data_IF_893949189675
#
_entry.id   IF_893949189675
#
_cell.length_a   1.000
_cell.length_b   1.000
_cell.length_c   1.000
_cell.angle_alpha   90.00
_cell.angle_beta   90.00
_cell.angle_gamma   90.00
#
_symmetry.space_group_name_H-M   'P 1'
#
loop_
_entity.id
_entity.type
_entity.pdbx_description
1 polymer ?
#
# COMPACT_ATOMS: atom_id res chain seq x y z
N UNK A 1 8.12 -19.64 6.40
CA UNK A 1 6.41 -19.55 6.94
C UNK A 1 6.37 -18.37 7.46
N UNK A 2 4.67 -17.91 7.02
CA UNK A 2 4.18 -16.77 6.68
C UNK A 2 3.68 -16.24 7.73
N UNK A 3 3.92 -15.46 8.33
CA UNK A 3 3.38 -14.98 9.90
C UNK A 3 2.39 -13.90 10.05
N UNK A 4 1.65 -13.33 10.88
CA UNK A 4 0.68 -12.10 11.42
C UNK A 4 1.54 -11.16 11.10
N UNK A 5 2.32 -10.67 11.73
CA UNK A 5 3.32 -9.48 12.21
C UNK A 5 3.93 -9.10 10.56
N UNK A 6 4.15 -10.27 9.68
CA UNK A 6 4.60 -9.94 8.21
C UNK A 6 3.90 -9.43 7.60
N UNK A 7 2.51 -8.81 8.18
CA UNK A 7 1.44 -7.41 7.52
C UNK A 7 1.64 -6.06 8.20
N UNK A 8 2.54 -6.05 9.56
CA UNK A 8 2.85 -4.95 9.76
C UNK A 8 3.66 -3.72 8.73
N UNK A 9 4.94 -4.35 8.14
CA UNK A 9 5.28 -3.54 7.47
C UNK A 9 5.25 -3.24 5.75
N UNK A 10 3.76 -3.63 5.57
CA UNK A 10 3.12 -4.09 4.34
C UNK A 10 1.67 -3.08 4.41
N UNK A 11 1.49 -2.78 5.71
CA UNK A 11 -0.18 -2.60 6.02
C UNK A 11 1.12 -0.20 5.73
N UNK A 12 1.96 -0.39 6.51
CA UNK A 12 2.57 0.34 6.69
C UNK A 12 3.33 1.63 5.72
N UNK A 13 3.54 0.42 4.87
CA UNK A 13 3.57 0.81 3.41
C UNK A 13 2.49 1.53 2.48
N UNK A 14 1.31 0.94 2.61
CA UNK A 14 0.29 1.29 2.00
C UNK A 14 -0.11 2.50 2.81
N UNK A 15 0.23 2.41 4.27
CA UNK A 15 -0.62 3.98 4.91
C UNK A 15 0.17 5.18 4.24
N UNK A 16 2.13 4.85 3.76
CA UNK A 16 2.35 6.19 3.08
C UNK A 16 1.78 7.04 2.27
N UNK A 17 0.80 6.76 1.83
CA UNK A 17 -0.36 6.94 0.61
C UNK A 17 -0.94 8.73 1.57
N UNK A 18 -1.14 8.70 2.58
CA UNK A 18 -1.12 9.52 2.63
C UNK A 18 -0.05 10.73 3.12
N UNK A 19 1.31 10.44 3.35
CA UNK A 19 2.76 11.21 3.48
C UNK A 19 2.32 11.90 1.75
N UNK A 20 2.28 10.79 0.73
CA UNK A 20 2.45 11.25 -0.59
C UNK A 20 1.31 12.49 -0.95
N UNK A 21 -0.15 12.29 -0.55
CA UNK A 21 -0.84 13.02 -0.75
C UNK A 21 -0.13 14.90 -0.47
N UNK A 22 0.31 14.22 0.98
CA UNK A 22 0.63 15.77 1.69
C UNK A 22 1.87 16.28 0.80
N UNK A 23 2.48 15.78 0.28
CA UNK A 23 3.51 16.46 -0.54
C UNK A 23 2.87 16.79 -1.73
N UNK A 24 1.69 16.03 -2.32
CA UNK A 24 1.01 17.05 -3.52
C UNK A 24 0.09 17.84 -3.43
N UNK A 25 -0.32 18.24 -1.88
CA UNK A 25 -1.23 19.57 -1.28
C UNK A 25 -0.25 20.61 -1.20
N UNK A 26 1.45 20.02 -0.52
CA UNK A 26 2.43 20.92 -0.50
C UNK A 26 2.52 21.72 -2.05
N UNK A 27 2.87 20.98 -3.11
CA UNK A 27 3.56 21.61 -4.18
C UNK A 27 2.29 22.02 -4.68
N UNK A 28 1.11 21.95 -4.87
CA UNK A 28 -0.31 23.11 -5.44
C UNK A 28 -0.20 23.94 -4.40
N UNK A 29 -0.16 24.13 -2.99
CA UNK A 29 -0.05 25.18 -2.50
C UNK A 29 1.40 26.57 -2.00
N UNK A 30 2.45 25.55 -2.15
CA UNK A 30 3.60 25.87 -1.50
C UNK A 30 4.65 26.05 -2.14
N UNK A 31 4.59 25.23 -3.83
CA UNK A 31 5.10 25.14 -4.53
C UNK A 31 5.51 26.72 -5.17
N UNK A 32 6.85 26.41 -5.84
CA UNK A 32 7.31 27.58 -6.39
C UNK A 32 7.02 28.02 -7.85
N UNK A 33 6.16 26.63 -8.21
CA UNK A 33 5.47 26.69 -9.61
C UNK A 33 4.28 26.00 -9.52
N UNK A 34 3.27 26.00 -9.54
CA UNK A 34 1.94 25.72 -9.80
C UNK A 34 1.66 24.70 -10.90
N UNK A 35 1.78 23.47 -10.37
CA UNK A 35 1.48 22.42 -11.47
C UNK A 35 0.75 22.26 -12.87
N UNK A 36 0.90 22.19 -13.80
CA UNK A 36 0.06 21.58 -14.23
C UNK A 36 -1.28 21.21 -14.50
N UNK A 37 -2.11 20.97 -15.07
CA UNK A 37 -3.04 20.09 -15.12
C UNK A 37 -2.64 18.71 -15.67
N UNK A 38 -2.07 18.64 -16.89
CA UNK A 38 -1.02 17.16 -17.14
C UNK A 38 -0.31 17.36 -15.93
N UNK A 39 0.51 17.73 -15.17
CA UNK A 39 1.67 17.28 -14.58
C UNK A 39 0.63 16.89 -13.33
N UNK A 40 0.05 17.22 -12.37
CA UNK A 40 -1.38 16.84 -11.89
C UNK A 40 -2.01 15.15 -12.06
N UNK A 41 -2.42 15.34 -12.83
CA UNK A 41 -3.10 13.80 -13.43
C UNK A 41 -2.27 12.69 -13.14
N UNK A 42 -1.23 13.09 -13.98
CA UNK A 42 -0.12 12.02 -14.41
C UNK A 42 0.47 11.66 -12.96
N UNK A 43 1.08 12.62 -11.94
CA UNK A 43 1.26 11.77 -10.76
C UNK A 43 0.14 11.53 -9.88
N UNK A 44 -0.93 11.52 -10.00
CA UNK A 44 -1.90 11.18 -9.48
C UNK A 44 -2.19 9.50 -10.19
N UNK A 45 -2.25 9.74 -11.47
CA UNK A 45 -2.38 8.08 -12.31
C UNK A 45 -0.81 7.44 -11.61
N UNK A 46 0.23 8.03 -11.59
CA UNK A 46 1.21 7.30 -11.25
C UNK A 46 1.23 6.45 -9.73
N UNK A 47 0.45 7.25 -8.97
CA UNK A 47 0.35 7.12 -7.63
C UNK A 47 -0.92 5.90 -7.58
N UNK A 48 -1.70 5.94 -8.06
CA UNK A 48 -2.73 4.42 -8.34
C UNK A 48 -2.65 3.59 -8.45
N UNK A 49 -1.78 4.15 -9.78
CA UNK A 49 -0.55 2.51 -10.04
C UNK A 49 0.24 2.08 -9.10
N UNK A 50 0.92 2.71 -8.47
CA UNK A 50 1.91 2.14 -7.18
C UNK A 50 1.17 2.30 -6.08
N UNK A 51 0.30 2.41 -5.55
CA UNK A 51 -0.23 1.72 -4.43
C UNK A 51 -1.73 0.84 -4.92
N UNK A 52 -1.89 0.10 -6.43
CA UNK A 52 -2.45 -0.89 -6.66
C UNK A 52 -1.46 -2.17 -6.08
N UNK A 53 -0.11 -1.87 -6.81
CA UNK A 53 0.81 -2.78 -6.98
C UNK A 53 1.39 -3.18 -5.15
N UNK A 54 1.32 -2.05 -4.15
CA UNK A 54 1.52 -2.51 -3.15
C UNK A 54 0.07 -3.29 -1.97
N UNK A 55 -0.89 -2.64 -2.45
CA UNK A 55 -2.23 -3.17 -2.52
C UNK A 55 -2.25 -4.56 -2.18
N UNK A 56 -1.75 -4.94 -3.67
CA UNK A 56 -1.71 -6.44 -4.57
C UNK A 56 -0.68 -7.51 -3.27
N UNK A 57 -0.06 -6.85 -3.36
CA UNK A 57 1.15 -7.65 -2.35
C UNK A 57 0.74 -7.67 -0.69
N UNK A 58 0.29 -6.34 -0.37
CA UNK A 58 -0.44 -6.52 0.82
C UNK A 58 -1.27 -7.94 0.83
N UNK A 59 -2.66 -8.02 -0.33
CA UNK A 59 -3.27 -8.61 -0.45
C UNK A 59 -2.74 -10.47 -0.19
N UNK A 60 -1.67 -10.37 -1.30
CA UNK A 60 -1.20 -11.64 -1.64
C UNK A 60 -0.63 -12.32 -0.11
N UNK A 61 0.28 -11.41 0.76
CA UNK A 61 0.33 -11.71 2.16
C UNK A 61 -0.76 -11.94 2.98
N UNK A 62 -1.75 -11.29 2.92
CA UNK A 62 -2.58 -11.72 3.61
C UNK A 62 -3.13 -13.23 3.09
N UNK A 63 -3.30 -12.74 2.24
CA UNK A 63 -3.70 -14.56 1.63
C UNK A 63 -2.92 -15.97 2.14
N UNK A 64 -1.58 -15.46 2.02
CA UNK A 64 -0.86 -16.32 2.66
C UNK A 64 -0.22 -16.62 4.30
N UNK A 65 -0.78 -15.69 4.95
CA UNK A 65 -1.20 -15.77 6.46
C UNK A 65 -2.11 -16.25 6.60
N UNK A 66 -3.44 -16.67 6.52
CA UNK A 66 -4.64 -17.13 6.28
C UNK A 66 -4.61 -18.71 6.14
N UNK A 67 -4.02 -18.52 4.83
CA UNK A 67 -3.42 -20.05 4.37
C UNK A 67 -2.85 -20.66 5.47
N UNK A 68 -1.75 -20.40 5.87
CA UNK A 68 -0.81 -20.65 6.70
C UNK A 68 -1.75 -21.42 8.10
N UNK A 69 -2.65 -19.83 9.02
CA UNK A 69 -3.22 -20.13 9.58
C UNK A 69 -3.99 -21.19 9.51
N UNK A 70 -4.50 -21.59 8.65
CA UNK A 70 -6.33 -22.72 8.24
C UNK A 70 -5.24 -23.88 8.36
N UNK A 71 -4.03 -23.86 7.82
CA UNK A 71 -3.38 -25.08 8.19
C UNK A 71 -2.71 -25.66 9.41
N UNK A 72 -2.16 -24.71 10.32
CA UNK A 72 -2.32 -25.16 11.27
C UNK A 72 -3.26 -25.48 12.36
N UNK A 73 -4.14 -24.96 12.29
CA UNK A 73 -5.50 -25.25 12.70
C UNK A 73 -5.97 -26.73 12.41
N UNK A 74 -5.63 -27.31 11.43
CA UNK A 74 -5.76 -28.31 10.99
C UNK A 74 -5.27 -29.39 11.44
N UNK A 75 -3.60 -29.07 11.83
CA UNK A 75 -2.80 -29.99 12.17
C UNK A 75 -3.19 -29.89 13.94
N UNK A 76 -3.48 -28.74 14.77
CA UNK A 76 -4.18 -29.20 15.53
C UNK A 76 -5.55 -30.11 16.34
N UNK A 77 -6.08 -30.45 15.14
CA UNK A 77 -6.93 -31.38 15.35
C UNK A 77 -6.89 -32.53 14.61
N UNK A 78 -5.82 -33.02 14.82
CA UNK A 78 -5.02 -34.49 14.75
C UNK A 78 -4.75 -34.82 16.07
#
# INVERSE_FOLDING_TARGET
MTKLHDLEPLILDCWRVTNDLETVFRQIGDGEREPTQDEMMNTLMGMQQLYEWKFEQLWEKYEAVMKSQREAMQNDND
#
